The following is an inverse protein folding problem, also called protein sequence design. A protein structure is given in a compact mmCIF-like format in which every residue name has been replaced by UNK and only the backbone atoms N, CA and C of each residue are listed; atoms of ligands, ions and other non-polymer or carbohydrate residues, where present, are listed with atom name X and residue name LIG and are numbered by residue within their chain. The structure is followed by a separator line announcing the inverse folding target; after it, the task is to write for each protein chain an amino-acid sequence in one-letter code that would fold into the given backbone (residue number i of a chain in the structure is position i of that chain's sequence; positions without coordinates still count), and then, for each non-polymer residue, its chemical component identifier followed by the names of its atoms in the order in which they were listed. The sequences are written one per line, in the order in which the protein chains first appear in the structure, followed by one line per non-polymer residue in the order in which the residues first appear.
data_IF_600195592151
#
_entry.id   IF_600195592151
#
_cell.length_a   1.000
_cell.length_b   1.000
_cell.length_c   1.000
_cell.angle_alpha   90.00
_cell.angle_beta   90.00
_cell.angle_gamma   90.00
#
_symmetry.space_group_name_H-M   'P 1'
#
loop_
_entity.id
_entity.type
_entity.pdbx_description
1 polymer ?
#
# COMPACT_ATOMS: atom_id res chain seq x y z
N UNK A 1 -12.15 13.51 5.66
CA UNK A 1 -11.25 14.03 6.95
C UNK A 1 -10.24 14.60 6.90
N UNK A 2 -10.12 16.26 6.71
CA UNK A 2 -8.81 16.85 6.71
C UNK A 2 -8.41 16.57 8.19
N UNK A 3 -6.93 15.75 7.76
CA UNK A 3 -6.41 15.77 8.69
C UNK A 3 -5.39 14.20 9.22
N UNK A 4 -6.09 13.08 8.90
CA UNK A 4 -5.58 11.83 8.72
C UNK A 4 -5.36 11.25 7.31
N UNK A 5 -6.19 11.41 6.46
CA UNK A 5 -5.79 11.05 5.03
C UNK A 5 -6.97 10.63 4.37
N UNK A 6 -6.84 9.99 3.03
CA UNK A 6 -8.17 9.33 1.99
C UNK A 6 -7.99 7.83 1.78
N UNK A 7 -8.96 7.27 1.58
CA UNK A 7 -8.85 6.02 1.04
C UNK A 7 -9.16 5.97 -0.08
N UNK A 8 -8.61 5.31 -1.68
CA UNK A 8 -8.48 5.99 -2.90
C UNK A 8 -8.43 4.02 -3.03
N UNK A 9 -9.07 4.21 -4.35
CA UNK A 9 -9.04 2.92 -4.77
C UNK A 9 -7.61 2.65 -6.18
N UNK A 10 -7.34 2.25 -6.34
CA UNK A 10 -5.59 2.25 -6.90
C UNK A 10 -6.02 1.04 -8.18
N UNK A 11 -5.71 1.42 -9.96
CA UNK A 11 -5.83 -0.12 -10.47
C UNK A 11 -4.41 -0.11 -10.59
N UNK A 12 -3.89 -2.22 -10.26
CA UNK A 12 -2.82 -2.45 -10.38
C UNK A 12 -3.12 -3.12 -11.85
N UNK A 13 -1.73 -2.72 -12.71
CA UNK A 13 -1.42 -3.44 -14.08
C UNK A 13 -1.40 -4.88 -13.58
N UNK A 14 -1.28 -5.84 -14.52
CA UNK A 14 -0.76 -7.01 -14.62
C UNK A 14 0.59 -6.94 -14.23
N UNK A 15 0.59 -8.25 -13.68
CA UNK A 15 2.24 -8.54 -12.93
C UNK A 15 2.39 -10.10 -13.29
N UNK A 16 3.43 -10.16 -13.58
CA UNK A 16 3.94 -11.94 -12.47
C UNK A 16 4.80 -11.80 -11.44
N UNK A 17 3.76 -12.94 -11.08
CA UNK A 17 3.97 -12.73 -9.25
C UNK A 17 4.93 -14.48 -9.16
N UNK A 18 5.06 -14.40 -7.79
CA UNK A 18 5.82 -15.96 -7.13
C UNK A 18 5.00 -16.24 -6.03
N UNK A 19 4.41 -17.59 -5.89
CA UNK A 19 4.27 -18.19 -4.81
C UNK A 19 5.18 -18.84 -4.13
N UNK A 20 5.47 -18.30 -2.92
CA UNK A 20 6.17 -18.58 -2.10
C UNK A 20 6.55 -20.36 -1.63
N UNK A 21 5.82 -20.40 -1.31
CA UNK A 21 4.95 -21.40 -0.95
C UNK A 21 5.15 -22.76 -1.69
N UNK A 22 5.13 -22.60 -3.04
CA UNK A 22 4.50 -23.60 -4.41
C UNK A 22 6.45 -23.30 -5.40
N UNK A 23 6.56 -22.20 -4.64
CA UNK A 23 7.81 -22.51 -5.52
C UNK A 23 7.65 -21.71 -7.59
N UNK A 24 6.41 -21.53 -7.36
CA UNK A 24 6.26 -21.65 -8.91
C UNK A 24 5.82 -19.90 -9.00
N UNK A 25 6.09 -19.13 -10.51
CA UNK A 25 5.47 -18.30 -11.12
C UNK A 25 4.39 -18.21 -11.18
N UNK A 26 3.28 -17.09 -10.81
CA UNK A 26 2.14 -16.88 -11.48
C UNK A 26 1.81 -15.49 -12.13
N UNK A 27 0.86 -15.64 -12.84
CA UNK A 27 0.31 -14.20 -13.63
C UNK A 27 -0.73 -13.69 -12.48
N UNK A 28 -0.79 -12.54 -12.31
CA UNK A 28 -1.59 -12.03 -11.50
C UNK A 28 -2.51 -10.61 -12.38
N UNK A 29 -3.81 -10.84 -12.83
CA UNK A 29 -4.25 -9.99 -13.78
C UNK A 29 -4.31 -8.42 -12.93
N UNK A 30 -4.90 -7.74 -13.58
CA UNK A 30 -4.91 -6.03 -13.47
C UNK A 30 -6.43 -6.54 -12.37
N UNK A 31 -6.16 -5.55 -11.79
CA UNK A 31 -7.19 -5.52 -10.63
C UNK A 31 -7.34 -4.07 -9.48
N UNK A 32 -8.40 -3.90 -8.83
CA UNK A 32 -8.45 -2.55 -7.89
C UNK A 32 -7.79 -3.03 -6.55
N UNK A 33 -7.46 -2.53 -6.13
CA UNK A 33 -6.93 -2.17 -4.40
C UNK A 33 -6.88 -1.08 -3.71
N UNK A 34 -7.68 -1.33 -2.38
CA UNK A 34 -7.79 -0.03 -1.63
C UNK A 34 -6.28 0.23 -1.02
N UNK A 35 -6.34 1.67 -1.24
CA UNK A 35 -4.96 2.78 -1.07
C UNK A 35 -5.20 3.25 0.09
N UNK A 36 -4.18 3.54 1.13
CA UNK A 36 -4.44 4.68 2.24
C UNK A 36 -3.41 5.65 1.62
N UNK A 37 -4.13 6.97 1.24
CA UNK A 37 -3.04 8.08 1.04
C UNK A 37 -3.29 9.05 2.15
N UNK A 38 -2.01 9.25 3.22
CA UNK A 38 -2.47 9.94 4.43
C UNK A 38 -1.82 11.32 4.48
N UNK A 39 -2.44 11.89 5.07
CA UNK A 39 -2.00 13.46 5.28
C UNK A 39 -0.53 13.54 5.73
N UNK A 40 -0.28 15.11 5.35
CA UNK A 40 0.64 15.98 5.84
C UNK A 40 1.04 15.64 7.19
N UNK A 41 0.20 16.30 8.27
CA UNK A 41 -0.07 16.23 9.40
C UNK A 41 0.17 14.64 9.76
N UNK A 42 -0.63 13.98 9.18
CA UNK A 42 -0.55 12.71 10.35
C UNK A 42 0.75 11.93 9.81
N UNK A 43 1.00 12.04 9.01
CA UNK A 43 3.02 11.74 8.86
C UNK A 43 3.85 12.38 9.75
N UNK A 44 4.05 13.44 9.95
CA UNK A 44 4.55 14.16 11.13
C UNK A 44 4.48 13.82 12.08
N UNK A 45 3.08 13.84 12.95
CA UNK A 45 2.84 13.25 14.17
C UNK A 45 3.08 11.20 14.37
N UNK A 46 3.31 10.84 13.27
CA UNK A 46 4.16 9.42 13.43
C UNK A 46 5.55 9.77 13.44
N UNK A 47 5.83 10.06 12.78
CA UNK A 47 7.60 9.97 12.60
C UNK A 47 8.44 10.63 14.04
N UNK A 48 7.50 11.62 14.40
CA UNK A 48 8.43 11.91 15.54
C UNK A 48 8.30 11.13 16.84
N UNK A 49 7.34 10.10 16.75
CA UNK A 49 6.90 9.67 17.79
C UNK A 49 7.96 8.13 18.18
N UNK A 50 7.77 7.93 16.66
CA UNK A 50 8.69 6.26 16.68
C UNK A 50 10.58 6.53 16.47
N UNK A 51 10.85 5.66 17.20
CA UNK A 51 12.46 5.26 17.44
C UNK A 51 12.56 4.51 15.90
N UNK A 52 13.47 4.83 15.16
CA UNK A 52 14.11 3.74 14.29
C UNK A 52 15.26 3.13 14.87
N UNK A 53 15.03 1.62 14.57
CA UNK A 53 15.68 1.05 14.92
C UNK A 53 17.17 0.35 14.20
#
# INVERSE_FOLDING_TARGET
MRGFGSFIIKTRAEKTGRNISKNTTLKIPAHNIPAFKPAKVFVEGVKTKVKVK
#
